data_IF_462298957805
#
_entry.id   IF_462298957805
#
_cell.length_a   1.000
_cell.length_b   1.000
_cell.length_c   1.000
_cell.angle_alpha   90.00
_cell.angle_beta   90.00
_cell.angle_gamma   90.00
#
_symmetry.space_group_name_H-M   'P 1'
#
loop_
_entity.id
_entity.type
_entity.pdbx_description
1 polymer ?
#
# COMPACT_ATOMS: atom_id res chain seq x y z
N UNK A 1 35.71 51.16 -7.04
CA UNK A 1 34.99 52.24 -7.44
C UNK A 1 35.48 52.42 -8.88
N UNK A 2 35.25 52.34 -9.64
CA UNK A 2 34.95 53.31 -10.87
C UNK A 2 34.25 52.52 -11.83
N UNK A 3 32.71 53.17 -11.99
CA UNK A 3 31.98 52.77 -13.58
C UNK A 3 31.84 53.85 -14.40
N UNK A 4 31.96 53.47 -15.92
CA UNK A 4 31.18 54.24 -16.67
C UNK A 4 31.19 53.31 -17.74
N UNK A 5 30.47 52.50 -18.38
CA UNK A 5 28.74 53.31 -19.01
C UNK A 5 29.08 52.83 -20.48
N UNK A 6 28.16 52.39 -21.54
CA UNK A 6 28.00 52.48 -22.65
C UNK A 6 28.65 52.62 -24.02
N UNK A 7 28.21 51.70 -24.99
CA UNK A 7 27.51 51.85 -26.26
C UNK A 7 27.16 50.62 -26.65
N UNK A 8 26.08 50.76 -27.37
CA UNK A 8 24.89 49.78 -27.79
C UNK A 8 24.92 50.04 -29.31
N UNK A 9 25.25 49.12 -30.44
CA UNK A 9 24.51 48.97 -31.98
C UNK A 9 24.47 47.56 -32.18
N UNK A 10 23.20 47.05 -32.39
CA UNK A 10 22.31 47.46 -33.45
C UNK A 10 23.12 46.93 -34.62
N UNK A 11 22.89 46.11 -35.46
CA UNK A 11 21.34 45.33 -36.26
C UNK A 11 21.95 44.47 -37.47
N UNK A 12 21.09 43.22 -37.57
CA UNK A 12 20.89 42.57 -39.20
C UNK A 12 21.46 41.44 -39.66
N UNK A 13 20.99 40.29 -39.41
CA UNK A 13 19.87 39.37 -40.11
C UNK A 13 20.47 39.17 -41.69
N UNK A 14 19.86 38.08 -42.04
CA UNK A 14 19.55 36.89 -43.42
C UNK A 14 20.96 36.58 -43.79
N UNK A 15 21.15 35.37 -44.40
CA UNK A 15 19.69 34.29 -44.28
C UNK A 15 20.82 33.22 -45.40
N UNK A 16 20.43 31.84 -45.34
CA UNK A 16 21.29 30.95 -45.40
C UNK A 16 20.62 29.49 -45.31
N UNK A 17 19.45 29.32 -46.13
CA UNK A 17 18.78 28.04 -46.04
C UNK A 17 19.56 26.76 -47.00
N UNK A 18 19.70 25.85 -46.59
CA UNK A 18 19.91 24.41 -47.20
C UNK A 18 19.47 23.08 -45.85
N UNK A 19 17.90 22.62 -46.13
CA UNK A 19 17.41 21.67 -46.76
C UNK A 19 17.72 20.10 -46.23
N UNK A 20 16.84 20.06 -45.63
CA UNK A 20 15.96 18.56 -45.34
C UNK A 20 16.78 17.47 -45.06
N UNK A 21 16.40 17.00 -44.04
CA UNK A 21 15.92 15.50 -43.82
C UNK A 21 14.69 15.55 -42.77
N UNK A 22 13.97 14.94 -43.72
CA UNK A 22 12.23 14.58 -43.00
C UNK A 22 12.32 13.08 -42.54
N UNK A 23 12.27 12.93 -41.44
CA UNK A 23 12.05 11.29 -40.87
C UNK A 23 10.49 11.98 -40.83
N UNK A 24 9.82 11.36 -41.49
CA UNK A 24 8.46 11.23 -41.75
C UNK A 24 7.93 10.30 -40.59
N UNK A 25 7.46 10.33 -39.42
CA UNK A 25 6.71 9.67 -38.52
C UNK A 25 5.67 8.93 -39.20
N UNK A 26 6.32 7.57 -38.81
CA UNK A 26 4.87 6.52 -39.16
C UNK A 26 4.44 6.73 -37.84
N UNK A 27 3.14 6.07 -38.01
CA UNK A 27 1.88 5.90 -36.80
C UNK A 27 2.29 4.23 -36.48
N UNK A 28 3.05 3.78 -35.58
CA UNK A 28 2.64 2.24 -35.05
C UNK A 28 1.15 2.49 -34.54
N UNK A 29 0.79 1.63 -34.89
CA UNK A 29 -0.26 1.23 -34.50
C UNK A 29 0.01 0.28 -33.45
N UNK A 30 0.60 0.22 -32.57
CA UNK A 30 0.24 -0.77 -31.52
C UNK A 30 -0.06 -0.15 -29.84
N UNK A 31 -1.39 -0.56 -29.79
CA UNK A 31 -1.86 0.50 -28.31
C UNK A 31 -1.01 -0.39 -26.90
N UNK A 32 -0.68 0.02 -26.47
CA UNK A 32 -0.04 -0.73 -24.98
C UNK A 32 -1.93 -0.77 -24.42
N UNK A 33 -2.41 -1.90 -24.40
CA UNK A 33 -3.55 -2.10 -23.29
C UNK A 33 -3.88 -1.64 -22.21
N UNK A 34 -4.07 -0.58 -22.01
CA UNK A 34 -3.85 0.36 -21.10
C UNK A 34 -5.46 -0.32 -20.03
N UNK A 35 -4.85 -1.24 -18.99
CA UNK A 35 -5.94 -1.93 -18.12
C UNK A 35 -6.06 -0.91 -17.70
N UNK A 36 -7.42 -0.26 -17.65
CA UNK A 36 -8.54 0.78 -16.95
C UNK A 36 -8.02 0.26 -15.31
N UNK A 37 -6.82 1.39 -15.47
CA UNK A 37 -6.82 1.94 -13.66
C UNK A 37 -7.72 2.87 -13.54
N UNK A 38 -8.92 2.00 -12.80
CA UNK A 38 -10.05 3.26 -12.29
C UNK A 38 -9.35 3.36 -11.12
N UNK A 39 -9.49 4.62 -11.15
CA UNK A 39 -9.10 6.07 -10.14
C UNK A 39 -10.24 5.15 -9.21
N UNK A 40 -9.70 4.80 -8.13
CA UNK A 40 -10.73 4.31 -6.78
C UNK A 40 -10.49 5.59 -5.95
N UNK A 41 -11.38 6.52 -6.10
CA UNK A 41 -11.53 7.90 -5.56
C UNK A 41 -12.41 7.24 -4.50
N UNK A 42 -12.12 7.08 -2.99
CA UNK A 42 -12.91 7.62 -1.84
C UNK A 42 -13.48 6.19 -1.17
N UNK A 43 -13.55 5.18 -1.66
CA UNK A 43 -14.64 4.29 -1.04
C UNK A 43 -13.47 3.37 -0.25
N UNK A 44 -13.81 2.85 0.88
CA UNK A 44 -13.53 1.82 2.09
C UNK A 44 -14.22 0.66 1.52
N UNK A 45 -13.35 -0.14 1.03
CA UNK A 45 -13.37 -1.99 0.68
C UNK A 45 -13.99 -2.23 1.72
N UNK A 46 -15.32 -3.06 1.90
CA UNK A 46 -15.78 -3.82 3.30
C UNK A 46 -15.08 -5.51 2.47
N UNK A 47 -14.30 -5.99 3.69
CA UNK A 47 -14.54 -7.55 4.04
C UNK A 47 -14.74 -8.27 4.59
N UNK A 48 -15.35 -8.78 4.37
CA UNK A 48 -16.39 -9.70 5.64
C UNK A 48 -15.30 -10.97 6.11
N UNK A 49 -14.62 -10.93 7.09
CA UNK A 49 -13.99 -12.34 7.58
C UNK A 49 -14.47 -13.55 7.62
N UNK A 50 -13.97 -14.41 7.43
CA UNK A 50 -14.81 -15.62 7.39
C UNK A 50 -14.91 -16.46 9.14
N UNK A 51 -15.63 -15.69 9.93
CA UNK A 51 -15.11 -16.48 11.23
C UNK A 51 -15.44 -18.03 11.47
N UNK A 52 -16.26 -18.76 11.07
CA UNK A 52 -15.94 -19.96 10.86
C UNK A 52 -15.77 -20.51 10.76
N UNK A 53 -14.42 -19.95 9.85
CA UNK A 53 -13.31 -21.07 9.31
C UNK A 53 -12.10 -20.68 10.26
N UNK A 54 -12.20 -19.75 11.13
CA UNK A 54 -11.09 -19.02 11.77
C UNK A 54 -11.30 -18.32 13.09
N UNK A 55 -11.73 -19.20 13.80
CA UNK A 55 -12.78 -18.56 15.21
C UNK A 55 -11.74 -17.98 16.01
N UNK A 56 -10.63 -18.30 16.41
CA UNK A 56 -10.14 -17.97 17.38
C UNK A 56 -9.13 -16.61 17.08
N UNK A 57 -8.91 -16.59 15.40
CA UNK A 57 -8.34 -14.91 14.64
C UNK A 57 -9.91 -14.33 14.76
N UNK A 58 -11.00 -14.25 14.42
CA UNK A 58 -11.90 -13.41 14.35
C UNK A 58 -12.24 -13.04 15.88
N UNK A 59 -12.08 -14.05 16.70
CA UNK A 59 -12.31 -13.34 18.23
C UNK A 59 -11.23 -12.26 18.52
N UNK A 60 -10.29 -12.97 18.29
CA UNK A 60 -9.13 -12.04 18.44
C UNK A 60 -9.00 -10.24 17.77
N UNK A 61 -9.62 -10.92 16.53
CA UNK A 61 -9.91 -9.21 15.80
C UNK A 61 -10.98 -8.15 16.04
N UNK A 62 -12.19 -9.34 16.55
CA UNK A 62 -13.45 -8.48 17.44
C UNK A 62 -12.81 -8.42 18.64
N UNK A 63 -12.26 -8.65 19.86
CA UNK A 63 -11.61 -8.10 21.27
C UNK A 63 -10.47 -7.05 20.94
N UNK A 64 -9.94 -6.89 19.76
CA UNK A 64 -9.19 -5.58 19.75
C UNK A 64 -9.81 -4.57 18.87
N UNK A 65 -10.52 -4.77 18.26
CA UNK A 65 -11.89 -4.16 17.80
C UNK A 65 -12.31 -3.00 18.69
N UNK A 66 -13.07 -3.75 19.39
CA UNK A 66 -13.95 -3.36 20.93
C UNK A 66 -12.96 -2.99 21.80
N UNK A 67 -11.47 -2.88 22.02
CA UNK A 67 -10.46 -2.37 22.25
C UNK A 67 -9.96 -1.26 22.13
N UNK A 68 -10.35 -0.65 21.08
CA UNK A 68 -10.60 0.93 20.57
C UNK A 68 -8.86 0.96 19.24
N UNK A 69 -8.56 -0.89 18.75
CA UNK A 69 -7.82 -0.92 17.52
C UNK A 69 -8.70 -0.61 16.29
N UNK A 70 -8.01 -0.12 15.38
CA UNK A 70 -8.68 0.32 13.78
C UNK A 70 -9.27 -0.93 13.15
N UNK A 71 -10.88 -0.93 12.86
CA UNK A 71 -11.42 -1.91 12.13
C UNK A 71 -10.61 -1.82 10.73
N UNK A 72 -10.09 -0.96 9.96
CA UNK A 72 -9.52 -0.48 8.71
C UNK A 72 -8.35 -1.00 8.93
N UNK A 73 -7.45 -1.78 7.70
CA UNK A 73 -6.32 -1.89 7.17
C UNK A 73 -6.09 -0.87 6.08
N UNK A 74 -5.04 0.07 6.32
CA UNK A 74 -4.84 0.99 5.35
C UNK A 74 -3.34 -0.08 4.70
N UNK A 75 -3.51 -0.49 3.36
CA UNK A 75 -2.41 -1.50 3.15
C UNK A 75 -1.53 -1.15 2.85
N UNK A 76 0.18 -1.46 3.49
CA UNK A 76 0.98 -1.28 3.12
C UNK A 76 2.34 -2.17 3.83
N UNK A 77 2.72 -3.15 2.63
CA UNK A 77 3.70 -3.91 2.22
C UNK A 77 4.74 -3.63 2.64
N UNK A 78 5.17 -2.82 2.28
CA UNK A 78 6.61 -2.26 2.74
C UNK A 78 6.98 -2.35 3.77
N UNK A 79 5.86 -1.49 4.49
CA UNK A 79 5.94 -1.22 6.29
C UNK A 79 6.10 -2.85 7.08
N UNK A 80 5.87 -4.16 5.74
CA UNK A 80 4.99 -5.19 7.11
C UNK A 80 6.19 -5.54 8.10
N UNK A 81 7.68 -5.57 7.63
CA UNK A 81 8.68 -6.18 8.80
C UNK A 81 8.82 -5.87 9.32
N UNK A 82 8.87 -4.09 9.65
CA UNK A 82 9.24 -3.19 10.56
C UNK A 82 8.23 -2.99 11.61
N UNK A 83 7.00 -3.18 11.24
CA UNK A 83 5.57 -3.31 11.88
C UNK A 83 5.44 -4.54 12.81
N UNK A 84 6.00 -5.60 12.41
CA UNK A 84 6.24 -7.05 13.00
C UNK A 84 7.36 -7.02 14.14
N UNK A 85 8.05 -5.94 13.61
CA UNK A 85 9.33 -5.90 14.81
C UNK A 85 8.94 -5.16 15.65
N UNK A 86 7.89 -3.85 15.44
CA UNK A 86 7.57 -3.18 16.54
C UNK A 86 6.91 -3.58 17.39
N UNK A 87 5.41 -4.24 16.78
CA UNK A 87 4.61 -4.93 17.60
C UNK A 87 5.14 -6.28 18.69
N UNK A 88 5.91 -6.77 18.08
CA UNK A 88 6.17 -8.51 18.83
C UNK A 88 7.21 -7.79 19.55
N UNK A 89 7.71 -6.71 20.04
CA UNK A 89 8.93 -6.38 20.78
C UNK A 89 8.61 -7.38 22.38
N UNK A 90 9.30 -7.96 22.72
CA UNK A 90 9.10 -8.18 24.13
C UNK A 90 8.11 -8.91 24.30
N UNK A 91 7.36 -9.29 23.21
CA UNK A 91 6.34 -10.45 23.22
C UNK A 91 6.94 -11.87 23.14
N UNK A 92 7.38 -13.15 24.54
CA UNK A 92 7.83 -14.32 23.63
C UNK A 92 7.20 -14.76 22.96
N UNK A 93 7.98 -15.80 22.39
CA UNK A 93 7.05 -16.54 21.96
C UNK A 93 6.32 -17.81 22.59
N UNK A 94 5.36 -19.05 22.16
CA UNK A 94 4.93 -19.82 22.78
C UNK A 94 5.14 -21.00 22.10
N UNK A 95 5.36 -22.55 23.19
CA UNK A 95 5.34 -23.70 22.49
C UNK A 95 4.03 -23.83 21.70
N UNK A 96 3.84 -24.29 20.36
CA UNK A 96 2.39 -24.79 19.86
C UNK A 96 1.67 -23.14 19.52
N UNK A 97 1.74 -22.10 19.77
CA UNK A 97 0.81 -21.13 19.56
C UNK A 97 1.76 -19.58 18.25
N UNK A 98 0.60 -19.34 17.65
CA UNK A 98 1.61 -18.26 16.76
C UNK A 98 0.77 -17.01 17.32
N UNK A 99 1.56 -15.97 17.37
CA UNK A 99 1.68 -14.54 17.89
C UNK A 99 0.57 -13.97 16.34
N UNK A 100 -0.46 -13.89 17.11
CA UNK A 100 -1.48 -13.15 15.89
C UNK A 100 -1.20 -11.48 16.37
N UNK A 101 -1.49 -10.45 15.20
CA UNK A 101 -1.30 -9.38 15.54
C UNK A 101 -2.19 -8.39 14.69
N UNK A 102 -3.20 -7.80 15.85
CA UNK A 102 -4.44 -6.19 15.49
C UNK A 102 -3.91 -5.38 15.70
N UNK A 103 -4.01 -4.08 15.09
CA UNK A 103 -4.46 -4.40 13.44
C UNK A 103 -2.81 -4.97 12.90
N UNK A 104 -2.86 -5.23 11.70
CA UNK A 104 -2.16 -6.52 11.49
C UNK A 104 -0.97 -5.47 10.93
N UNK A 105 0.38 -6.22 10.60
CA UNK A 105 1.33 -5.84 10.01
C UNK A 105 1.75 -5.23 8.96
N UNK A 106 0.83 -5.44 7.78
CA UNK A 106 0.43 -4.90 7.13
C UNK A 106 -0.45 -3.88 6.32
N UNK A 107 -0.26 -3.51 7.66
CA UNK A 107 -1.15 -2.23 7.75
C UNK A 107 -0.93 -1.14 8.65
N UNK A 108 -0.89 -0.05 7.76
CA UNK A 108 -0.54 1.65 7.84
C UNK A 108 -0.34 1.65 9.94
N UNK A 109 -2.09 1.00 10.33
CA UNK A 109 -2.17 1.13 11.42
C UNK A 109 -1.81 0.05 12.57
N UNK A 110 -1.21 -0.48 11.32
CA UNK A 110 -0.03 -2.00 12.55
C UNK A 110 1.56 -1.61 13.69
N UNK A 111 1.78 -2.46 13.75
CA UNK A 111 3.14 -2.23 14.70
C UNK A 111 3.46 -1.51 15.87
N UNK A 112 3.18 -0.61 16.66
CA UNK A 112 3.57 -0.14 17.78
C UNK A 112 2.18 -0.08 18.62
N UNK A 113 2.33 -1.09 19.72
CA UNK A 113 1.17 -0.79 19.54
C UNK A 113 -0.43 -1.70 19.63
N UNK A 114 0.08 -2.55 18.41
CA UNK A 114 -1.09 -3.45 17.97
C UNK A 114 -1.51 -4.41 18.74
N UNK A 115 -2.71 -5.37 19.26
CA UNK A 115 -3.22 -6.19 20.33
C UNK A 115 -2.00 -7.48 19.60
N UNK A 116 -1.93 -8.33 20.79
CA UNK A 116 -1.24 -9.79 20.49
C UNK A 116 -1.70 -10.39 21.44
N UNK A 117 -2.43 -11.59 20.31
CA UNK A 117 -2.84 -12.75 21.10
C UNK A 117 -2.60 -14.09 20.63
N UNK A 118 -2.43 -15.17 21.28
CA UNK A 118 -1.55 -15.89 20.90
C UNK A 118 -2.96 -17.29 20.59
N UNK A 119 -2.36 -17.46 19.58
CA UNK A 119 -3.86 -18.16 18.73
C UNK A 119 -3.12 -19.54 18.12
N UNK A 120 -4.28 -20.81 18.21
CA UNK A 120 -3.36 -21.84 17.38
C UNK A 120 -2.90 -21.84 15.76
N UNK A 121 -1.87 -22.47 15.39
CA UNK A 121 -1.00 -22.23 14.35
C UNK A 121 -1.66 -22.62 13.46
N UNK A 122 -2.40 -23.52 13.47
CA UNK A 122 -3.95 -23.71 12.86
C UNK A 122 -4.53 -22.76 11.87
N UNK A 123 -5.43 -22.27 13.16
CA UNK A 123 -6.42 -21.10 12.85
C UNK A 123 -5.74 -19.97 12.14
N UNK A 124 -4.15 -19.25 13.18
CA UNK A 124 -4.02 -18.29 12.77
C UNK A 124 -3.30 -18.09 11.28
N UNK A 125 -2.57 -19.21 10.73
CA UNK A 125 -1.97 -18.84 8.95
C UNK A 125 -2.95 -19.49 8.63
N UNK A 126 -4.05 -20.30 8.38
CA UNK A 126 -5.00 -20.54 7.51
C UNK A 126 -5.91 -18.63 7.59
N UNK A 127 -6.10 -18.09 8.53
CA UNK A 127 -6.21 -17.04 8.52
C UNK A 127 -5.25 -15.81 7.33
N UNK A 128 -4.15 -15.68 7.77
CA UNK A 128 -3.19 -15.08 7.29
C UNK A 128 -3.11 -15.33 5.99
N UNK A 129 -2.91 -16.99 5.34
CA UNK A 129 -3.08 -17.35 4.00
C UNK A 129 -4.41 -16.57 3.38
N UNK A 130 -5.91 -16.62 3.61
CA UNK A 130 -7.01 -16.09 3.58
C UNK A 130 -6.93 -14.52 3.20
N UNK A 131 -6.37 -13.92 4.13
CA UNK A 131 -6.48 -12.35 3.86
C UNK A 131 -5.09 -12.00 2.96
N UNK A 132 -4.13 -13.11 3.13
CA UNK A 132 -2.92 -12.35 1.74
C UNK A 132 -3.65 -12.36 0.73
N UNK A 133 -4.09 -13.36 0.13
CA UNK A 133 -4.80 -13.81 -1.15
C UNK A 133 -6.03 -13.27 -1.38
N UNK A 134 -6.87 -12.77 -0.24
CA UNK A 134 -7.95 -11.43 -0.43
C UNK A 134 -7.22 -10.00 -0.67
N UNK A 135 -6.46 -9.89 0.06
CA UNK A 135 -5.86 -8.55 -0.45
C UNK A 135 -4.63 -8.02 -1.31
N UNK A 136 -4.01 -9.84 -2.29
CA UNK A 136 -3.37 -9.13 -3.21
C UNK A 136 -4.61 -9.23 -3.86
N UNK A 137 -5.93 -8.82 -4.27
CA UNK A 137 -6.78 -7.50 -5.38
C UNK A 137 -6.75 -6.33 -5.19
N UNK A 138 -6.15 -5.87 -4.38
CA UNK A 138 -5.75 -4.73 -3.57
C UNK A 138 -4.50 -3.73 -3.77
N UNK A 139 -4.40 -2.60 -4.26
CA UNK A 139 -2.95 -2.00 -4.34
C UNK A 139 -2.48 -1.07 -2.99
N UNK A 140 -1.82 -1.25 -2.82
CA UNK A 140 -1.05 -0.60 -1.35
C UNK A 140 -1.80 0.89 -1.16
N UNK A 141 -2.10 1.77 0.14
CA UNK A 141 -2.87 2.84 0.26
C UNK A 141 -4.47 2.03 -0.01
N UNK A 142 -4.61 1.00 -0.29
CA UNK A 142 -6.22 0.84 -0.45
C UNK A 142 -6.60 0.64 1.28
N UNK A 143 -8.22 1.13 1.88
CA UNK A 143 -8.53 1.34 3.08
C UNK A 143 -9.45 -0.02 3.02
N UNK A 144 -9.55 -0.79 3.60
CA UNK A 144 -10.40 -2.01 3.35
C UNK A 144 -10.39 -2.36 5.24
N UNK A 145 -12.26 -2.24 5.39
CA UNK A 145 -12.71 -2.07 6.88
C UNK A 145 -13.10 -3.90 6.86
N UNK A 146 -12.38 -4.51 7.69
CA UNK A 146 -13.00 -5.78 8.44
C UNK A 146 -13.97 -5.99 9.23
N UNK A 147 -15.32 -6.76 8.56
CA UNK A 147 -16.25 -6.86 9.00
C UNK A 147 -16.46 -8.34 10.09
N UNK A 148 -16.16 -8.44 10.88
CA UNK A 148 -15.96 -9.81 11.76
C UNK A 148 -17.62 -9.84 12.67
N UNK A 149 -18.72 -10.65 11.77
CA UNK A 149 -19.56 -11.91 12.36
C UNK A 149 -19.71 -12.75 13.48
#
# INVERSE_FOLDING_TARGET
MFKWIFTVLITILLAGCSVQQQEAARPSKTDPVAVPVTQVSADTVKLEFPSDRYPETAQHIKEAIAAGKSPVCTIDREGADHNRELSLKGVPTKKGKDRDEWPMAMCSEGGEGADIKYISPKDNRGAGSWVGHKLEEYKDGTKVEFIIK
#
